data_IF_262009131779
#
_entry.id   IF_262009131779
#
_cell.length_a   1.000
_cell.length_b   1.000
_cell.length_c   1.000
_cell.angle_alpha   90.00
_cell.angle_beta   90.00
_cell.angle_gamma   90.00
#
_symmetry.space_group_name_H-M   'P 1'
#
loop_
_entity.id
_entity.type
_entity.pdbx_description
1 polymer ?
#
# COMPACT_ATOMS: atom_id res chain seq x y z
N UNK A 1 -41.76 -8.50 21.68
CA UNK A 1 -42.34 -7.15 21.11
C UNK A 1 -40.80 -6.13 21.11
N UNK A 2 -39.71 -6.14 20.15
CA UNK A 2 -40.06 -5.63 19.21
C UNK A 2 -39.10 -5.81 18.27
N UNK A 3 -38.48 -7.26 17.38
CA UNK A 3 -37.47 -7.30 16.20
C UNK A 3 -37.67 -6.00 14.95
N UNK A 4 -37.47 -5.19 15.64
CA UNK A 4 -37.17 -4.09 13.83
C UNK A 4 -36.22 -2.91 13.56
N UNK A 5 -34.68 -3.56 14.07
CA UNK A 5 -33.57 -2.61 13.38
C UNK A 5 -32.89 -3.43 11.95
N UNK A 6 -32.56 -2.91 10.91
CA UNK A 6 -31.91 -3.69 10.25
C UNK A 6 -32.33 -4.47 8.72
N UNK A 7 -33.84 -4.16 8.67
CA UNK A 7 -34.25 -4.69 6.91
C UNK A 7 -34.73 -3.79 6.01
N UNK A 8 -34.40 -2.50 6.30
CA UNK A 8 -34.85 -1.94 5.41
C UNK A 8 -34.34 -1.77 4.10
N UNK A 9 -35.18 -2.21 3.49
CA UNK A 9 -35.01 -2.31 1.51
C UNK A 9 -34.52 -1.06 1.64
N UNK A 10 -33.21 -0.62 1.10
CA UNK A 10 -32.64 0.61 0.72
C UNK A 10 -33.59 0.56 -0.55
N UNK A 11 -33.97 2.17 -0.25
CA UNK A 11 -34.90 2.64 -1.41
C UNK A 11 -34.31 2.83 -2.62
N UNK A 12 -34.95 2.08 -3.87
CA UNK A 12 -34.57 1.45 -5.34
C UNK A 12 -33.92 2.88 -5.93
N UNK A 13 -32.66 3.16 -5.69
CA UNK A 13 -31.44 3.97 -6.44
C UNK A 13 -31.68 2.94 -7.71
N UNK A 14 -30.52 4.49 -8.10
CA UNK A 14 -30.64 4.07 -9.69
C UNK A 14 -29.02 3.76 -9.58
N UNK A 15 -28.44 2.68 -10.24
CA UNK A 15 -26.78 2.48 -10.51
C UNK A 15 -26.07 3.56 -10.67
N UNK A 16 -24.92 3.73 -10.36
CA UNK A 16 -23.79 4.87 -10.14
C UNK A 16 -22.45 4.70 -10.64
N UNK A 17 -22.01 5.33 -11.27
CA UNK A 17 -20.30 5.18 -11.45
C UNK A 17 -19.64 5.82 -9.93
N UNK A 18 -18.47 5.54 -9.78
CA UNK A 18 -17.79 6.36 -8.05
C UNK A 18 -16.82 6.31 -9.39
N UNK A 19 -16.31 7.56 -9.21
CA UNK A 19 -15.28 7.82 -9.88
C UNK A 19 -14.15 8.76 -8.50
N UNK A 20 -13.12 8.03 -8.39
CA UNK A 20 -12.47 7.63 -7.39
C UNK A 20 -10.75 8.41 -7.66
N UNK A 21 -9.87 9.13 -6.81
CA UNK A 21 -8.70 9.82 -6.34
C UNK A 21 -8.31 8.45 -5.74
N UNK A 22 -7.07 8.41 -6.33
CA UNK A 22 -5.96 7.95 -4.54
C UNK A 22 -4.98 9.20 -3.73
N UNK A 23 -5.82 8.93 -2.80
CA UNK A 23 -5.24 10.13 -1.74
C UNK A 23 -3.73 9.42 -1.25
N UNK A 24 -2.52 10.65 -0.71
CA UNK A 24 -1.89 9.98 -0.59
C UNK A 24 -1.53 9.28 0.83
N UNK A 25 -2.59 8.78 1.64
CA UNK A 25 -2.30 7.35 2.73
C UNK A 25 -2.97 6.57 1.64
N UNK A 26 -3.14 6.62 0.83
CA UNK A 26 -3.93 5.43 -0.03
C UNK A 26 -5.16 5.22 0.50
N UNK A 27 -6.10 5.98 0.75
CA UNK A 27 -7.46 6.51 0.49
C UNK A 27 -7.85 6.36 -0.45
N UNK A 28 -9.39 6.31 -0.53
CA UNK A 28 -10.65 6.63 -1.68
C UNK A 28 -10.93 7.68 -1.84
N UNK A 29 -10.47 8.62 -2.51
CA UNK A 29 -11.81 10.03 -2.52
C UNK A 29 -12.45 10.20 -3.71
N UNK A 30 -13.36 10.16 -3.92
CA UNK A 30 -14.43 10.47 -5.07
C UNK A 30 -15.83 11.25 -4.80
N UNK A 31 -16.38 11.36 -6.35
CA UNK A 31 -17.51 11.04 -6.51
C UNK A 31 -18.89 10.34 -7.17
N UNK A 32 -20.06 10.53 -6.38
CA UNK A 32 -21.03 8.99 -6.73
C UNK A 32 -21.62 9.77 -7.83
N UNK A 33 -21.55 9.31 -8.77
CA UNK A 33 -22.41 9.83 -10.25
C UNK A 33 -23.03 8.82 -10.91
N UNK A 34 -24.24 9.10 -11.07
CA UNK A 34 -25.84 8.44 -11.58
C UNK A 34 -25.75 8.07 -13.13
N UNK A 35 -25.52 7.18 -13.25
CA UNK A 35 -25.40 6.18 -14.57
C UNK A 35 -26.18 6.87 -15.72
N UNK A 36 -27.19 7.80 -15.56
CA UNK A 36 -27.97 8.72 -16.69
C UNK A 36 -26.60 9.87 -16.95
N UNK A 37 -25.73 10.35 -15.90
CA UNK A 37 -24.92 11.89 -16.16
C UNK A 37 -23.88 10.90 -16.30
N UNK A 38 -23.31 9.88 -16.38
CA UNK A 38 -21.97 9.00 -16.68
C UNK A 38 -21.00 9.49 -18.07
N UNK A 39 -21.99 10.69 -18.91
CA UNK A 39 -21.26 11.59 -19.94
C UNK A 39 -20.15 12.12 -19.26
N UNK A 40 -20.42 12.81 -18.20
CA UNK A 40 -19.33 13.74 -17.14
C UNK A 40 -17.90 13.29 -17.52
N UNK A 41 -18.21 12.22 -16.63
CA UNK A 41 -16.86 11.50 -16.46
C UNK A 41 -16.11 10.80 -17.69
N UNK A 42 -16.58 10.92 -18.64
CA UNK A 42 -15.86 10.02 -20.03
C UNK A 42 -15.24 11.83 -20.37
N UNK A 43 -16.01 12.40 -20.37
CA UNK A 43 -15.81 14.28 -21.20
C UNK A 43 -14.91 14.65 -20.16
N UNK A 44 -14.17 14.11 -18.99
CA UNK A 44 -13.38 14.91 -18.45
C UNK A 44 -13.92 16.04 -17.03
N UNK A 45 -15.48 16.10 -17.12
CA UNK A 45 -15.81 17.39 -17.13
C UNK A 45 -16.15 17.20 -14.80
N UNK A 46 -15.80 15.94 -14.30
CA UNK A 46 -15.50 15.87 -13.35
C UNK A 46 -14.80 16.30 -12.45
N UNK A 47 -15.13 17.38 -11.70
CA UNK A 47 -14.29 18.18 -10.77
C UNK A 47 -14.26 17.89 -9.35
N UNK A 48 -13.18 18.20 -8.32
CA UNK A 48 -12.62 17.82 -6.88
C UNK A 48 -11.84 19.03 -6.79
N UNK A 49 -12.04 19.89 -5.49
CA UNK A 49 -11.19 20.86 -5.15
C UNK A 49 -9.63 19.84 -4.66
N UNK A 50 -8.73 20.62 -5.06
CA UNK A 50 -7.65 20.37 -5.50
C UNK A 50 -6.82 19.47 -4.09
N UNK A 51 -7.11 20.45 -2.50
CA UNK A 51 -6.90 19.85 -1.47
C UNK A 51 -7.78 18.50 -1.27
N UNK A 52 -8.37 18.16 -1.75
CA UNK A 52 -8.49 16.67 -1.75
C UNK A 52 -7.12 15.59 -1.80
N UNK A 53 -6.25 16.45 -2.53
CA UNK A 53 -4.89 15.14 -2.87
C UNK A 53 -4.38 15.40 -1.64
N UNK A 54 -4.30 16.61 -0.62
CA UNK A 54 -3.37 16.94 0.33
C UNK A 54 -3.55 16.71 2.04
N UNK A 55 -4.90 16.21 2.04
CA UNK A 55 -5.50 15.48 3.31
C UNK A 55 -4.63 14.54 3.93
N UNK A 56 -4.57 14.98 4.96
CA UNK A 56 -3.67 14.34 6.04
C UNK A 56 -4.25 13.30 6.49
N UNK A 57 -4.26 12.13 7.13
CA UNK A 57 -4.35 10.91 7.94
C UNK A 57 -5.81 11.39 8.37
N UNK A 58 -5.98 12.71 9.04
CA UNK A 58 -7.35 13.15 9.83
C UNK A 58 -8.35 13.59 8.66
N UNK A 59 -8.04 13.20 7.23
CA UNK A 59 -9.37 14.20 6.48
C UNK A 59 -8.88 15.89 6.30
N UNK A 60 -7.65 16.51 7.51
CA UNK A 60 -8.03 18.02 7.56
C UNK A 60 -6.71 18.41 6.04
N UNK A 61 -7.51 19.28 5.95
CA UNK A 61 -6.65 20.49 4.74
C UNK A 61 -5.52 20.82 5.34
N UNK A 62 -4.94 20.99 5.99
CA UNK A 62 -3.69 21.61 6.54
C UNK A 62 -3.60 23.40 5.26
N UNK A 63 -4.13 23.73 4.86
CA UNK A 63 -4.33 25.05 4.73
C UNK A 63 -3.09 25.52 5.35
N UNK A 64 -2.37 26.06 6.59
CA UNK A 64 -1.51 26.46 7.12
C UNK A 64 0.11 25.77 6.46
N UNK A 65 -0.03 24.29 6.07
CA UNK A 65 0.86 23.65 5.25
C UNK A 65 0.89 24.15 3.55
N UNK A 66 -0.50 24.06 2.88
CA UNK A 66 -0.29 23.79 1.79
C UNK A 66 -0.80 25.39 1.13
N UNK A 67 -1.62 25.59 1.57
CA UNK A 67 -2.02 27.19 1.30
C UNK A 67 -2.74 27.00 -0.27
N UNK A 68 -3.47 25.77 0.27
CA UNK A 68 -4.68 25.67 -0.94
C UNK A 68 -5.81 25.89 -0.47
N UNK A 69 -6.33 25.52 0.61
CA UNK A 69 -7.65 25.85 1.36
C UNK A 69 -8.23 27.38 1.15
N UNK A 70 -8.35 27.46 2.30
CA UNK A 70 -9.10 29.29 2.55
C UNK A 70 -8.06 30.00 1.76
N UNK A 71 -6.80 29.52 1.75
CA UNK A 71 -6.14 30.44 1.56
C UNK A 71 -5.91 30.92 0.05
N UNK A 72 -6.34 30.43 -1.22
CA UNK A 72 -6.44 30.49 -2.04
C UNK A 72 -7.73 30.06 -2.88
N UNK A 73 -8.64 29.76 -1.85
CA UNK A 73 -9.64 29.47 -2.32
C UNK A 73 -10.27 28.13 -2.60
N UNK A 74 -9.54 27.24 -2.33
CA UNK A 74 -9.50 25.64 -2.91
C UNK A 74 -10.06 25.15 -4.29
N UNK A 75 -9.39 25.76 -5.25
CA UNK A 75 -9.76 26.15 -6.44
C UNK A 75 -9.48 24.21 -6.94
N UNK A 76 -11.17 23.75 -7.80
CA UNK A 76 -11.07 23.03 -8.68
C UNK A 76 -10.18 22.24 -9.66
N UNK A 77 -9.53 21.33 -9.76
CA UNK A 77 -9.08 20.46 -10.29
C UNK A 77 -9.65 19.41 -11.37
N UNK A 78 -9.38 19.40 -12.35
CA UNK A 78 -10.35 17.56 -13.44
C UNK A 78 -10.10 16.49 -12.98
N UNK A 79 -10.66 15.80 -12.68
CA UNK A 79 -10.55 13.80 -12.43
C UNK A 79 -10.97 13.44 -14.00
N UNK A 80 -9.84 12.99 -14.72
CA UNK A 80 -9.27 12.26 -15.80
C UNK A 80 -9.61 10.63 -15.49
N UNK A 81 -10.67 10.23 -15.68
CA UNK A 81 -10.84 8.63 -15.55
C UNK A 81 -10.27 7.66 -16.46
N UNK A 82 -9.48 6.63 -15.62
CA UNK A 82 -8.63 5.80 -16.28
C UNK A 82 -9.73 4.62 -16.87
N UNK A 83 -10.48 4.95 -18.00
CA UNK A 83 -11.21 3.76 -18.46
C UNK A 83 -10.31 2.23 -18.18
N UNK A 84 -8.90 1.69 -18.25
CA UNK A 84 -8.51 0.50 -17.63
C UNK A 84 -8.86 0.25 -16.44
N UNK A 85 -8.94 0.72 -15.71
CA UNK A 85 -9.20 1.23 -14.23
C UNK A 85 -11.10 0.53 -14.18
N UNK A 86 -11.48 0.70 -15.06
CA UNK A 86 -13.22 0.77 -14.86
C UNK A 86 -13.31 -1.01 -13.94
N UNK A 87 -13.97 -0.98 -13.07
CA UNK A 87 -14.58 -2.26 -12.32
C UNK A 87 -16.00 -2.32 -11.89
N UNK A 88 -16.94 -3.03 -11.68
CA UNK A 88 -17.88 -3.70 -11.15
C UNK A 88 -17.74 -3.72 -9.68
N UNK A 89 -19.12 -2.78 -8.95
CA UNK A 89 -18.88 -3.05 -7.45
C UNK A 89 -19.79 -3.89 -7.12
N UNK A 90 -19.50 -5.20 -7.09
CA UNK A 90 -20.54 -6.29 -6.60
C UNK A 90 -21.24 -6.13 -5.46
N UNK A 91 -20.56 -5.61 -4.45
CA UNK A 91 -21.16 -5.25 -2.49
C UNK A 91 -22.21 -4.05 -2.81
N UNK A 92 -22.13 -3.19 -4.46
CA UNK A 92 -23.29 -2.12 -3.98
C UNK A 92 -24.62 -2.45 -4.94
N UNK A 93 -25.79 -1.99 -3.54
CA UNK A 93 -26.80 -1.66 -4.29
C UNK A 93 -27.54 -0.45 -4.93
N UNK A 94 -28.11 0.03 -5.69
CA UNK A 94 -28.55 -1.36 -6.74
C UNK A 94 -27.49 -2.44 -7.56
N UNK A 95 -27.52 -3.34 -8.19
CA UNK A 95 -26.52 -3.98 -8.80
C UNK A 95 -26.56 -2.60 -10.27
N UNK A 96 -25.19 -3.23 -10.53
CA UNK A 96 -24.49 -2.18 -12.55
C UNK A 96 -24.17 -0.73 -11.91
N UNK A 97 -24.13 -1.02 -10.24
CA UNK A 97 -22.87 0.07 -9.84
C UNK A 97 -21.28 -0.21 -10.58
N UNK A 98 -20.86 0.64 -10.73
CA UNK A 98 -19.43 0.57 -11.02
C UNK A 98 -17.95 1.85 -10.24
N UNK A 99 -17.02 1.68 -10.35
CA UNK A 99 -16.10 2.17 -10.10
C UNK A 99 -14.79 2.63 -10.77
N UNK A 100 -14.39 3.62 -11.11
CA UNK A 100 -12.94 4.28 -11.87
C UNK A 100 -12.30 4.71 -10.93
N UNK A 101 -11.03 4.48 -11.58
CA UNK A 101 -10.08 5.40 -10.84
C UNK A 101 -9.51 6.51 -11.93
N UNK A 102 -9.17 7.86 -11.27
CA UNK A 102 -9.13 9.09 -12.05
C UNK A 102 -7.84 9.68 -11.38
N UNK A 103 -7.05 9.92 -12.28
CA UNK A 103 -5.98 11.13 -12.16
C UNK A 103 -6.51 12.92 -12.03
N UNK A 104 -6.10 13.23 -11.02
CA UNK A 104 -6.90 15.06 -10.98
C UNK A 104 -5.53 15.66 -12.04
N UNK A 105 -6.21 16.20 -12.69
CA UNK A 105 -5.31 17.64 -13.59
C UNK A 105 -5.43 18.84 -13.19
N UNK A 106 -4.86 19.47 -13.46
CA UNK A 106 -4.93 20.93 -13.33
C UNK A 106 -5.62 21.43 -14.66
N UNK A 107 -6.40 22.83 -14.45
CA UNK A 107 -6.95 23.51 -15.67
C UNK A 107 -6.10 23.70 -16.91
N UNK A 108 -4.88 23.62 -16.81
CA UNK A 108 -3.82 23.65 -18.44
C UNK A 108 -4.04 22.16 -18.82
N UNK A 109 -4.48 21.11 -18.00
CA UNK A 109 -4.20 19.93 -18.72
C UNK A 109 -3.02 18.81 -18.23
N UNK A 110 -2.08 19.43 -17.22
CA UNK A 110 -0.66 19.27 -16.65
C UNK A 110 -1.11 17.83 -15.72
N UNK A 111 -0.81 17.25 -15.58
CA UNK A 111 -1.17 16.29 -14.36
C UNK A 111 -0.89 16.94 -13.37
N UNK A 112 -1.77 16.83 -11.86
CA UNK A 112 -1.60 17.51 -10.53
C UNK A 112 -0.29 16.82 -10.30
N UNK A 113 0.68 17.81 -9.81
CA UNK A 113 1.83 17.03 -8.93
C UNK A 113 1.93 16.12 -6.95
N UNK A 114 0.51 16.47 -6.91
CA UNK A 114 0.24 15.45 -5.74
C UNK A 114 -0.45 14.69 -6.13
N UNK A 115 -0.77 14.45 -7.30
CA UNK A 115 -1.50 12.88 -7.72
C UNK A 115 -0.32 11.46 -7.52
N UNK A 116 -0.76 10.61 -6.17
CA UNK A 116 0.10 8.98 -6.59
C UNK A 116 0.34 8.30 -7.91
N UNK A 117 -0.96 8.92 -8.52
CA UNK A 117 -1.11 7.85 -10.11
C UNK A 117 -0.42 8.42 -10.94
N UNK A 118 -0.36 10.14 -11.19
CA UNK A 118 0.72 10.74 -11.66
C UNK A 118 2.24 10.90 -11.45
N UNK A 119 2.64 10.45 -10.32
CA UNK A 119 3.76 10.29 -9.48
C UNK A 119 4.26 9.05 -10.22
N UNK A 120 3.76 8.05 -10.00
CA UNK A 120 4.05 6.89 -10.44
C UNK A 120 3.90 6.74 -11.77
N UNK A 121 2.98 7.39 -12.75
CA UNK A 121 3.16 7.42 -14.17
C UNK A 121 4.41 8.37 -14.67
N UNK A 122 5.11 9.22 -13.86
CA UNK A 122 6.02 9.98 -14.39
C UNK A 122 7.38 9.21 -14.19
N UNK A 123 7.37 8.26 -13.23
CA UNK A 123 8.93 7.46 -13.17
C UNK A 123 8.55 6.40 -14.01
N UNK A 124 7.61 6.15 -14.79
CA UNK A 124 7.16 4.43 -15.35
C UNK A 124 7.42 5.45 -17.08
N UNK A 125 7.30 6.59 -17.12
CA UNK A 125 7.73 7.29 -18.35
C UNK A 125 9.13 6.94 -18.49
N UNK A 126 10.41 7.60 -17.99
CA UNK A 126 11.33 6.93 -17.63
C UNK A 126 11.97 5.69 -18.02
N UNK A 127 11.29 4.82 -17.56
CA UNK A 127 11.73 3.35 -17.93
C UNK A 127 11.44 3.38 -19.63
N UNK A 128 10.05 3.99 -19.81
CA UNK A 128 9.73 4.26 -20.80
C UNK A 128 10.58 4.76 -22.24
N UNK A 129 11.37 5.70 -22.11
CA UNK A 129 12.42 6.32 -22.45
C UNK A 129 13.71 5.66 -22.62
N UNK A 130 13.65 4.61 -21.63
CA UNK A 130 14.85 3.87 -22.37
C UNK A 130 14.38 2.80 -22.84
N UNK A 131 13.18 2.29 -23.44
CA UNK A 131 12.84 1.48 -23.71
C UNK A 131 12.31 -0.16 -22.86
N UNK A 132 12.57 0.37 -21.73
CA UNK A 132 12.02 -0.92 -20.38
C UNK A 132 10.76 -0.67 -20.03
N UNK A 133 10.01 -1.92 -19.61
CA UNK A 133 9.09 -2.10 -18.84
C UNK A 133 9.37 -2.63 -18.03
N UNK A 134 8.74 -2.15 -16.17
CA UNK A 134 8.50 -2.79 -15.17
C UNK A 134 7.67 -3.60 -15.16
N UNK A 135 7.58 -5.27 -14.68
CA UNK A 135 6.93 -6.10 -14.23
C UNK A 135 6.97 -6.46 -12.70
N UNK A 136 5.55 -6.19 -12.14
CA UNK A 136 5.27 -6.11 -10.92
C UNK A 136 4.19 -7.21 -10.40
N UNK A 137 4.34 -7.61 -9.24
CA UNK A 137 3.49 -8.38 -8.23
C UNK A 137 3.88 -7.81 -6.56
N UNK A 138 2.48 -8.22 -6.25
CA UNK A 138 2.34 -7.05 -4.60
C UNK A 138 1.65 -8.57 -4.15
N UNK A 139 2.17 -8.84 -2.66
CA UNK A 139 1.83 -9.60 -1.54
C UNK A 139 1.21 -8.88 -0.72
N UNK A 140 -0.28 -8.97 -0.96
CA UNK A 140 -1.25 -8.08 0.10
C UNK A 140 -1.27 -9.08 2.05
N UNK A 141 -0.71 -8.45 3.16
CA UNK A 141 -1.34 -9.01 3.69
C UNK A 141 -2.43 -7.87 4.51
N UNK A 142 -3.33 -8.91 5.18
CA UNK A 142 -4.18 -8.02 6.16
C UNK A 142 -4.88 -8.82 7.07
N UNK A 143 -5.13 -8.53 8.64
CA UNK A 143 -6.03 -8.65 9.40
C UNK A 143 -7.36 -8.84 8.93
N UNK A 144 -8.29 -9.41 9.38
CA UNK A 144 -9.59 -10.03 9.31
C UNK A 144 -10.32 -9.98 10.71
N UNK A 145 -11.04 -9.04 11.39
CA UNK A 145 -11.09 -9.18 12.99
C UNK A 145 -13.01 -9.01 13.17
N UNK A 146 -13.22 -8.89 14.85
CA UNK A 146 -14.48 -9.04 15.09
C UNK A 146 -15.02 -7.84 14.59
N UNK A 147 -15.92 -7.10 14.49
CA UNK A 147 -16.82 -6.10 14.65
C UNK A 147 -17.44 -4.89 15.23
N UNK A 148 -16.59 -5.59 16.86
CA UNK A 148 -17.44 -5.18 18.33
C UNK A 148 -16.31 -3.99 18.83
N UNK A 149 -15.06 -4.28 17.99
CA UNK A 149 -13.49 -2.94 18.52
C UNK A 149 -14.49 -1.52 18.60
N UNK A 150 -15.46 -1.12 18.08
CA UNK A 150 -15.83 -0.05 18.45
C UNK A 150 -16.43 0.32 19.44
N UNK A 151 -17.22 -1.05 20.31
CA UNK A 151 -17.72 -1.20 21.92
C UNK A 151 -16.68 -1.25 22.36
N UNK A 152 -15.58 -1.98 22.30
CA UNK A 152 -14.85 -2.87 23.48
C UNK A 152 -13.51 -1.85 23.49
N UNK A 153 -13.45 -0.70 22.34
CA UNK A 153 -12.07 -0.02 22.19
C UNK A 153 -10.87 -0.91 21.63
N UNK A 154 -11.03 -2.35 21.70
CA UNK A 154 -9.85 -3.15 21.30
C UNK A 154 -9.89 -3.97 20.11
N UNK A 155 -9.22 -4.21 19.24
CA UNK A 155 -9.34 -5.44 18.27
C UNK A 155 -9.38 -6.64 18.88
N UNK A 156 -10.47 -7.67 18.18
CA UNK A 156 -10.94 -9.09 18.62
C UNK A 156 -10.30 -9.82 17.63
N UNK A 157 -9.76 -11.12 17.25
CA UNK A 157 -10.08 -11.70 16.16
C UNK A 157 -11.63 -12.26 16.35
N UNK A 158 -11.87 -12.87 15.09
CA UNK A 158 -12.56 -13.87 14.27
C UNK A 158 -13.10 -14.75 15.38
N UNK A 159 -14.31 -14.55 16.12
CA UNK A 159 -14.55 -15.60 17.08
C UNK A 159 -14.73 -17.44 16.58
N UNK A 160 -14.69 -17.80 15.21
CA UNK A 160 -14.59 -19.00 15.25
C UNK A 160 -12.38 -19.82 15.01
N UNK A 161 -12.06 -17.73 15.12
CA UNK A 161 -10.39 -18.45 15.54
C UNK A 161 -9.86 -18.49 16.70
N UNK A 162 -11.12 -18.33 17.69
CA UNK A 162 -10.72 -18.54 19.00
C UNK A 162 -11.22 -19.66 20.34
N UNK A 163 -10.71 -19.94 21.08
CA UNK A 163 -11.29 -20.65 22.28
C UNK A 163 -11.96 -19.80 23.92
N UNK A 164 -12.45 -19.59 24.38
CA UNK A 164 -12.91 -18.79 25.19
C UNK A 164 -12.09 -17.34 25.03
N UNK A 165 -12.16 -16.76 24.06
CA UNK A 165 -11.58 -14.90 23.85
C UNK A 165 -10.31 -15.14 23.51
N UNK A 166 -9.29 -16.26 23.63
CA UNK A 166 -7.92 -16.64 22.89
C UNK A 166 -8.29 -16.50 21.73
N UNK A 167 -6.97 -16.36 21.12
CA UNK A 167 -6.82 -17.31 19.42
C UNK A 167 -6.26 -18.67 19.81
N UNK A 168 -6.83 -19.73 18.89
CA UNK A 168 -6.26 -20.43 18.73
C UNK A 168 -5.19 -20.56 18.78
N UNK A 169 -3.92 -21.50 18.75
CA UNK A 169 -2.81 -21.65 18.39
C UNK A 169 -2.25 -21.18 16.62
N UNK A 170 -0.58 -21.37 16.77
CA UNK A 170 0.01 -20.37 15.66
C UNK A 170 -0.80 -20.72 13.90
N UNK A 171 -1.71 -20.07 13.39
CA UNK A 171 -2.24 -20.07 12.22
C UNK A 171 -1.73 -20.11 10.69
N UNK A 172 0.04 -19.75 10.77
CA UNK A 172 0.72 -19.84 9.87
C UNK A 172 0.52 -21.32 8.61
N UNK A 173 -0.15 -21.20 7.66
CA UNK A 173 -0.46 -22.04 6.99
C UNK A 173 -1.33 -23.01 7.06
N UNK A 174 -2.02 -22.61 7.98
CA UNK A 174 -3.44 -23.51 8.65
C UNK A 174 -4.35 -23.56 7.66
N UNK A 175 -4.96 -24.77 7.01
CA UNK A 175 -6.31 -25.05 6.56
C UNK A 175 -7.27 -24.59 7.23
N UNK A 176 -7.08 -25.26 8.61
CA UNK A 176 -8.44 -24.96 9.33
C UNK A 176 -8.80 -23.62 9.76
N UNK A 177 -7.85 -22.48 10.01
CA UNK A 177 -8.12 -21.40 9.73
C UNK A 177 -8.59 -20.48 8.28
N UNK A 178 -7.83 -21.10 7.12
CA UNK A 178 -8.76 -20.87 5.79
C UNK A 178 -10.61 -21.42 5.78
N UNK A 179 -10.60 -23.21 6.77
CA UNK A 179 -11.95 -23.33 6.40
C UNK A 179 -13.18 -22.39 7.58
N UNK A 180 -12.14 -21.61 8.52
CA UNK A 180 -12.98 -21.54 9.75
C UNK A 180 -13.94 -20.16 8.65
N UNK A 181 -13.04 -19.73 8.10
CA UNK A 181 -13.25 -18.15 7.66
C UNK A 181 -13.76 -18.23 5.60
N UNK A 182 -14.34 -19.74 5.39
CA UNK A 182 -14.38 -19.54 3.82
C UNK A 182 -15.53 -18.81 3.49
N UNK A 183 -16.57 -18.59 4.15
CA UNK A 183 -17.38 -18.44 3.28
C UNK A 183 -17.32 -16.37 3.11
N UNK A 184 -16.74 -16.00 4.01
CA UNK A 184 -16.01 -14.43 3.88
C UNK A 184 -14.91 -14.56 2.65
N UNK A 185 -13.70 -15.74 2.55
CA UNK A 185 -13.01 -15.59 1.37
C UNK A 185 -13.07 -16.04 0.15
N UNK A 186 -14.26 -17.19 0.39
CA UNK A 186 -15.01 -16.39 -0.99
C UNK A 186 -16.11 -15.93 -1.36
N UNK A 187 -16.36 -14.90 -0.84
CA UNK A 187 -16.81 -13.65 -1.29
C UNK A 187 -15.67 -12.75 -1.87
N UNK A 188 -14.21 -12.50 -0.96
CA UNK A 188 -13.42 -12.29 -1.33
C UNK A 188 -12.99 -12.53 -3.01
N UNK A 189 -12.69 -13.81 -3.37
CA UNK A 189 -12.68 -14.57 -4.41
C UNK A 189 -13.65 -13.63 -5.64
N UNK A 190 -15.01 -14.27 -5.41
CA UNK A 190 -15.92 -13.44 -6.07
C UNK A 190 -15.77 -12.36 -6.12
N UNK A 191 -15.17 -11.34 -5.81
CA UNK A 191 -15.50 -9.36 -5.78
C UNK A 191 -13.99 -9.31 -6.65
N UNK A 192 -13.01 -10.25 -6.60
CA UNK A 192 -11.48 -10.22 -7.03
C UNK A 192 -12.06 -10.53 -8.59
N UNK A 193 -12.78 -11.54 -8.88
CA UNK A 193 -12.92 -11.89 -9.72
C UNK A 193 -13.87 -11.16 -11.06
N UNK A 194 -15.18 -10.80 -10.36
CA UNK A 194 -15.60 -9.81 -10.86
C UNK A 194 -15.37 -8.33 -11.64
N UNK A 195 -14.34 -7.97 -10.69
CA UNK A 195 -13.25 -6.81 -11.10
C UNK A 195 -12.14 -7.24 -11.89
N UNK A 196 -12.01 -8.40 -12.44
CA UNK A 196 -11.04 -8.76 -13.27
C UNK A 196 -9.48 -8.56 -12.18
N UNK A 197 -9.55 -8.70 -11.09
CA UNK A 197 -7.78 -8.99 -10.30
C UNK A 197 -7.14 -10.34 -10.82
N UNK A 198 -6.23 -10.12 -11.23
CA UNK A 198 -5.40 -11.41 -10.88
C UNK A 198 -5.11 -11.29 -9.33
N UNK A 199 -5.66 -11.77 -8.71
CA UNK A 199 -5.76 -12.28 -7.49
C UNK A 199 -5.52 -14.26 -7.60
N UNK A 200 -4.58 -14.72 -6.95
CA UNK A 200 -4.25 -16.10 -6.77
C UNK A 200 -4.37 -16.58 -5.44
N UNK A 201 -3.32 -16.52 -4.77
CA UNK A 201 -3.30 -17.80 -3.48
C UNK A 201 -3.96 -17.03 -2.73
N UNK A 202 -4.30 -17.48 -1.58
CA UNK A 202 -4.97 -17.01 -0.19
C UNK A 202 -4.00 -17.75 0.44
N UNK A 203 -3.29 -17.42 1.29
CA UNK A 203 -2.75 -18.17 2.85
C UNK A 203 -3.05 -17.31 4.04
N UNK A 204 -2.90 -18.42 4.78
CA UNK A 204 -3.20 -18.13 6.34
C UNK A 204 -1.68 -17.79 6.55
N UNK A 205 -1.76 -16.61 7.24
CA UNK A 205 -0.70 -16.27 7.74
C UNK A 205 -0.38 -15.63 9.46
N UNK A 206 0.98 -15.76 9.95
CA UNK A 206 1.63 -15.59 11.60
C UNK A 206 0.36 -15.50 12.74
N UNK A 207 -0.64 -14.55 12.19
CA UNK A 207 -1.36 -13.51 13.27
C UNK A 207 -2.84 -14.16 13.04
N UNK A 208 -3.34 -14.14 14.50
CA UNK A 208 -5.17 -14.58 14.15
C UNK A 208 -5.72 -13.88 13.53
N UNK A 209 -6.51 -14.56 12.56
CA UNK A 209 -7.22 -13.94 11.23
C UNK A 209 -6.38 -13.25 10.28
N UNK A 210 -4.95 -13.20 10.12
CA UNK A 210 -4.21 -12.61 9.10
C UNK A 210 -4.14 -13.39 8.18
N UNK A 211 -4.33 -12.82 6.80
CA UNK A 211 -4.26 -13.34 5.69
C UNK A 211 -3.70 -12.94 4.47
N UNK A 212 -2.75 -13.57 3.81
CA UNK A 212 -2.27 -13.15 2.51
C UNK A 212 -2.87 -13.26 1.35
N UNK A 213 -3.09 -12.34 0.10
CA UNK A 213 -3.05 -12.74 -0.73
C UNK A 213 -2.72 -12.07 -2.13
N UNK A 214 -1.76 -13.11 -2.99
CA UNK A 214 -1.15 -12.49 -4.12
C UNK A 214 -2.03 -12.40 -5.44
N UNK A 215 -1.17 -11.12 -6.04
CA UNK A 215 -1.83 -10.49 -7.07
C UNK A 215 -0.60 -11.32 -8.33
N UNK A 216 -0.76 -11.16 -9.41
CA UNK A 216 0.14 -11.46 -10.20
C UNK A 216 1.24 -11.14 -10.94
N UNK A 217 2.51 -11.00 -11.68
CA UNK A 217 2.68 -10.11 -12.17
C UNK A 217 2.44 -9.59 -13.59
N UNK A 218 2.65 -8.05 -13.56
CA UNK A 218 1.84 -7.33 -14.62
C UNK A 218 3.05 -6.76 -15.67
N UNK A 219 3.41 -6.24 -16.65
CA UNK A 219 4.55 -5.66 -17.53
C UNK A 219 3.55 -4.06 -17.45
N UNK A 220 2.39 -4.00 -16.23
CA UNK A 220 2.09 -2.70 -16.03
C UNK A 220 1.92 -2.03 -14.83
N UNK A 221 2.73 -1.64 -13.94
CA UNK A 221 3.19 -1.52 -12.58
C UNK A 221 2.12 -0.49 -11.97
N UNK A 222 1.20 0.72 -13.37
CA UNK A 222 0.47 1.58 -12.76
C UNK A 222 -0.90 0.60 -12.32
N UNK A 223 -1.34 -0.47 -13.45
CA UNK A 223 -2.26 -1.61 -13.11
C UNK A 223 -2.12 -2.39 -11.80
N UNK A 224 -0.87 -2.82 -11.83
CA UNK A 224 -0.44 -2.99 -10.18
C UNK A 224 -0.69 -2.34 -9.09
N UNK A 225 -0.61 -1.49 -8.93
CA UNK A 225 -1.17 -0.37 -8.34
C UNK A 225 -2.39 -0.05 -7.87
N UNK A 226 -3.21 -0.42 -8.76
CA UNK A 226 -4.93 0.21 -9.01
C UNK A 226 -5.22 -1.08 -8.41
N UNK A 227 -5.05 -2.57 -8.71
CA UNK A 227 -5.69 -3.66 -8.29
C UNK A 227 -4.88 -3.77 -6.65
N UNK A 228 -4.00 -3.48 -6.49
CA UNK A 228 -3.52 -3.43 -4.76
C UNK A 228 -4.98 -2.50 -4.12
N UNK A 229 -5.25 -1.31 -4.77
CA UNK A 229 -6.32 -0.49 -4.18
C UNK A 229 -7.72 -0.97 -3.87
N UNK A 230 -7.69 -1.55 -5.40
CA UNK A 230 -8.80 -2.42 -5.50
C UNK A 230 -8.96 -3.62 -4.34
N UNK A 231 -7.92 -4.38 -4.13
CA UNK A 231 -7.81 -5.36 -3.23
C UNK A 231 -8.28 -4.90 -2.01
N UNK A 232 -7.49 -4.16 -1.25
CA UNK A 232 -7.35 -3.36 -0.07
C UNK A 232 -9.35 -2.86 0.09
N UNK A 233 -10.25 -1.98 -0.83
CA UNK A 233 -11.36 -2.04 -0.79
C UNK A 233 -12.52 -3.30 -0.76
N UNK A 234 -11.89 -4.58 -1.75
CA UNK A 234 -12.16 -5.74 -1.87
C UNK A 234 -12.54 -6.23 -0.37
N UNK A 235 -11.54 -6.87 0.72
CA UNK A 235 -11.11 -7.14 1.59
C UNK A 235 -11.76 -6.99 2.94
N UNK A 236 -12.30 -5.32 2.47
CA UNK A 236 -12.58 -4.54 3.24
C UNK A 236 -14.77 -4.38 3.24
N UNK A 237 -15.20 -4.84 2.06
CA UNK A 237 -16.40 -4.57 1.09
C UNK A 237 -16.63 -6.25 1.53
N UNK A 238 -16.44 -7.35 1.56
CA UNK A 238 -16.52 -8.73 1.78
C UNK A 238 -16.47 -8.95 3.34
N UNK A 239 -15.93 -8.51 4.24
CA UNK A 239 -15.67 -8.73 5.30
C UNK A 239 -17.21 -7.90 6.20
N UNK A 240 -17.69 -6.36 5.68
CA UNK A 240 -18.45 -5.79 6.11
C UNK A 240 -20.25 -6.84 5.87
N UNK A 241 -19.90 -7.62 4.63
CA UNK A 241 -20.99 -8.42 4.17
C UNK A 241 -21.44 -9.71 5.12
N UNK A 242 -20.30 -10.01 5.96
CA UNK A 242 -20.17 -11.17 7.17
C UNK A 242 -20.13 -10.48 8.35
N UNK A 243 -20.29 -9.35 8.74
CA UNK A 243 -20.35 -8.72 9.87
C UNK A 243 -18.49 -8.37 10.85
N UNK A 244 -17.85 -8.29 10.19
CA UNK A 244 -16.51 -8.56 10.42
C UNK A 244 -15.98 -6.96 10.05
N UNK A 245 -14.20 -7.42 10.40
CA UNK A 245 -13.95 -5.83 9.89
C UNK A 245 -12.27 -6.34 9.06
N UNK A 246 -11.90 -6.02 8.02
CA UNK A 246 -10.75 -5.75 7.47
C UNK A 246 -9.79 -4.54 7.65
N UNK A 247 -8.50 -4.94 7.98
CA UNK A 247 -7.41 -4.17 8.02
C UNK A 247 -5.86 -4.14 7.34
N UNK A 248 -5.70 -3.45 6.90
CA UNK A 248 -4.29 -3.03 6.66
C UNK A 248 -3.08 -2.28 7.32
N UNK A 249 -4.27 -2.13 8.40
CA UNK A 249 -2.52 -1.47 9.98
C UNK A 249 -1.86 -2.42 9.72
N UNK A 250 -0.45 -1.44 9.72
CA UNK A 250 0.45 -2.67 9.71
C UNK A 250 0.87 -2.89 11.03
N UNK A 251 0.45 -2.48 11.73
CA UNK A 251 0.25 -3.71 13.40
C UNK A 251 -0.69 -3.25 14.32
N UNK A 252 -1.47 -4.76 13.92
CA UNK A 252 -3.01 -4.60 14.70
C UNK A 252 -2.67 -4.72 16.04
N UNK A 253 -1.81 -6.01 16.44
CA UNK A 253 -1.47 -6.96 17.83
C UNK A 253 -0.43 -6.59 18.49
N UNK A 254 0.02 -6.17 19.62
CA UNK A 254 1.11 -6.10 19.86
C UNK A 254 2.19 -7.66 19.85
N UNK A 255 1.81 -8.42 20.05
CA UNK A 255 2.13 -9.96 20.32
C UNK A 255 2.32 -10.57 19.14
N UNK A 256 1.53 -10.27 17.70
CA UNK A 256 1.50 -11.33 16.81
C UNK A 256 2.75 -9.95 15.49
N UNK A 257 2.39 -10.90 14.43
CA UNK A 257 3.33 -10.25 12.85
C UNK A 257 2.39 -8.96 12.39
N UNK A 258 3.53 -8.58 11.93
CA UNK A 258 2.38 -7.10 11.36
C UNK A 258 2.28 -7.38 9.96
N UNK A 259 1.25 -6.71 9.20
CA UNK A 259 0.76 -7.10 7.65
C UNK A 259 1.90 -6.02 6.81
N UNK A 260 2.39 -7.11 6.17
CA UNK A 260 3.52 -6.33 5.09
C UNK A 260 2.56 -6.16 3.68
N UNK A 261 3.58 -5.58 2.65
CA UNK A 261 2.99 -5.29 1.40
C UNK A 261 4.11 -5.46 0.42
N UNK A 262 4.56 -6.35 0.34
CA UNK A 262 5.70 -6.94 -0.30
C UNK A 262 5.86 -7.14 -1.95
N UNK A 263 6.92 -6.16 -2.46
CA UNK A 263 6.77 -6.10 -3.93
C UNK A 263 7.77 -6.77 -4.57
N UNK A 264 7.31 -7.74 -5.57
CA UNK A 264 8.03 -8.22 -6.76
C UNK A 264 8.43 -7.85 -7.47
N UNK A 265 9.43 -7.38 -8.77
CA UNK A 265 9.64 -6.48 -9.74
C UNK A 265 10.95 -7.17 -10.36
N UNK A 266 10.60 -7.09 -11.45
CA UNK A 266 11.84 -7.35 -12.71
C UNK A 266 11.66 -6.37 -13.87
N UNK A 267 12.28 -6.00 -14.62
CA UNK A 267 12.46 -5.10 -15.89
C UNK A 267 12.41 -5.94 -17.46
N UNK A 268 11.45 -5.88 -18.03
CA UNK A 268 11.84 -6.44 -19.70
C UNK A 268 11.98 -5.13 -20.42
N UNK A 269 12.68 -5.49 -21.45
CA UNK A 269 12.78 -4.98 -22.80
C UNK A 269 11.71 -4.86 -23.49
N UNK A 270 12.05 -4.37 -24.90
CA UNK A 270 11.61 -4.31 -26.07
C UNK A 270 10.84 -5.25 -26.76
N UNK A 271 11.56 -6.07 -26.87
CA UNK A 271 11.78 -7.61 -27.26
C UNK A 271 10.53 -8.60 -26.37
N UNK A 272 10.39 -7.95 -24.61
CA UNK A 272 9.97 -8.60 -23.88
C UNK A 272 10.61 -9.57 -23.17
N UNK A 273 12.29 -9.56 -22.99
CA UNK A 273 13.55 -10.26 -22.41
C UNK A 273 13.69 -9.65 -21.01
N UNK A 274 13.75 -10.33 -20.08
CA UNK A 274 13.82 -9.91 -18.98
C UNK A 274 15.29 -9.49 -18.48
N UNK A 275 15.59 -8.31 -18.48
CA UNK A 275 16.76 -7.47 -18.66
C UNK A 275 17.53 -7.95 -16.96
N UNK A 276 17.25 -8.40 -16.29
CA UNK A 276 17.72 -8.52 -14.76
C UNK A 276 18.26 -10.22 -15.01
N UNK A 277 18.10 -10.98 -15.76
CA UNK A 277 18.39 -12.02 -16.40
C UNK A 277 19.78 -12.90 -16.37
N UNK A 278 20.53 -13.37 -15.82
CA UNK A 278 22.06 -13.29 -15.61
C UNK A 278 22.08 -14.40 -17.05
N UNK A 279 21.44 -15.03 -17.41
CA UNK A 279 21.77 -16.02 -18.37
C UNK A 279 22.47 -17.27 -18.16
N UNK A 280 22.94 -17.91 -17.36
CA UNK A 280 23.67 -18.31 -16.55
C UNK A 280 25.43 -18.24 -16.52
N UNK A 281 25.32 -16.66 -16.21
CA UNK A 281 26.44 -15.96 -16.05
C UNK A 281 25.93 -15.51 -14.26
N UNK A 282 26.49 -14.07 -14.44
CA UNK A 282 26.75 -13.73 -12.42
C UNK A 282 25.46 -12.44 -12.83
N UNK A 283 24.24 -12.43 -12.53
CA UNK A 283 23.31 -11.28 -12.24
C UNK A 283 23.68 -10.26 -11.53
N UNK A 284 24.85 -9.35 -12.89
CA UNK A 284 25.56 -8.10 -12.40
C UNK A 284 24.12 -7.20 -12.18
N UNK A 285 23.30 -7.34 -13.41
CA UNK A 285 22.33 -6.00 -13.02
C UNK A 285 21.35 -6.08 -12.51
N UNK A 286 20.71 -7.67 -11.64
CA UNK A 286 20.04 -7.88 -10.64
C UNK A 286 20.27 -7.33 -9.31
N UNK A 287 21.97 -7.61 -9.39
CA UNK A 287 22.57 -7.22 -8.12
C UNK A 287 22.68 -5.34 -8.19
N UNK A 288 22.87 -5.21 -9.34
CA UNK A 288 22.71 -3.32 -9.42
C UNK A 288 21.31 -2.82 -8.98
N UNK A 289 20.39 -3.30 -9.33
CA UNK A 289 18.88 -2.72 -8.61
C UNK A 289 19.02 -3.22 -7.46
N UNK A 290 19.22 -3.95 -6.79
CA UNK A 290 19.18 -4.53 -5.58
C UNK A 290 20.46 -3.50 -4.63
N UNK A 291 21.36 -2.56 -5.12
CA UNK A 291 21.97 -2.06 -4.56
C UNK A 291 21.30 -0.98 -4.43
N UNK A 292 21.34 -0.04 -5.69
CA UNK A 292 19.97 0.65 -5.72
C UNK A 292 18.75 1.17 -4.76
N UNK A 293 18.20 0.24 -4.52
CA UNK A 293 17.42 0.11 -3.82
C UNK A 293 17.98 0.17 -1.90
N UNK A 294 18.91 -0.65 -1.59
CA UNK A 294 19.38 -0.26 -0.76
C UNK A 294 19.71 1.05 -0.12
N UNK A 295 20.78 1.55 -1.06
CA UNK A 295 21.29 3.16 -0.99
C UNK A 295 20.20 4.00 -0.71
N UNK A 296 18.75 3.44 -1.45
CA UNK A 296 17.81 4.85 -1.14
C UNK A 296 16.45 4.28 0.12
N UNK A 297 16.95 3.06 0.76
CA UNK A 297 15.67 2.88 1.41
C UNK A 297 15.30 3.49 2.28
N UNK A 298 16.70 4.30 3.32
CA UNK A 298 16.20 4.67 4.78
C UNK A 298 15.53 5.95 4.14
N UNK A 299 15.87 6.59 2.92
CA UNK A 299 15.01 7.99 2.72
C UNK A 299 13.82 7.82 1.98
N UNK A 300 13.89 6.23 1.25
CA UNK A 300 12.02 6.30 1.30
C UNK A 300 11.44 5.44 2.22
N UNK A 301 11.71 5.06 3.37
CA UNK A 301 11.65 4.69 4.69
C UNK A 301 9.95 5.07 5.10
N UNK A 302 10.00 6.45 4.68
CA UNK A 302 8.34 7.18 5.01
C UNK A 302 7.28 6.65 3.94
N UNK A 303 7.80 5.87 2.80
CA UNK A 303 6.83 5.79 1.88
C UNK A 303 6.32 4.08 2.07
N UNK A 304 7.76 3.55 2.86
CA UNK A 304 7.27 2.24 2.81
C UNK A 304 6.66 1.96 4.48
N UNK A 305 6.43 2.67 4.98
CA UNK A 305 5.80 3.12 6.53
C UNK A 305 5.54 4.94 6.91
N UNK A 306 4.23 4.53 6.32
CA UNK A 306 3.65 5.92 6.41
C UNK A 306 3.04 6.60 7.55
N UNK A 307 2.91 5.71 8.43
CA UNK A 307 2.00 5.73 9.83
C UNK A 307 2.56 5.93 11.00
N UNK A 308 2.77 6.51 11.71
CA UNK A 308 3.64 5.95 13.65
C UNK A 308 3.23 4.63 13.96
N UNK A 309 1.63 3.83 13.38
CA UNK A 309 1.93 2.23 13.85
C UNK A 309 2.48 2.03 12.80
N UNK A 310 2.64 1.78 11.85
CA UNK A 310 4.15 0.93 10.29
C UNK A 310 5.18 0.68 11.55
N UNK A 311 5.85 1.84 12.34
CA UNK A 311 7.31 2.07 13.01
C UNK A 311 6.78 0.38 14.02
N UNK A 312 6.00 0.05 14.52
CA UNK A 312 6.09 -0.82 15.53
C UNK A 312 6.34 -2.18 14.45
N UNK A 313 6.24 -2.19 13.46
CA UNK A 313 6.77 -3.09 12.64
C UNK A 313 8.39 -3.59 12.44
N UNK A 314 8.84 -2.38 13.21
CA UNK A 314 10.22 -2.20 12.66
C UNK A 314 11.22 -2.46 14.47
N UNK A 315 10.94 -3.67 14.96
CA UNK A 315 11.22 -4.23 16.21
C UNK A 315 12.39 -5.49 16.25
N UNK A 316 13.24 -5.19 16.96
CA UNK A 316 14.65 -6.70 16.88
C UNK A 316 13.39 -7.99 17.09
N UNK A 317 13.90 -8.75 16.42
CA UNK A 317 13.13 -10.31 16.12
C UNK A 317 11.50 -9.63 16.09
N UNK A 318 11.45 -9.09 14.93
CA UNK A 318 10.05 -8.82 14.53
C UNK A 318 10.38 -9.43 12.87
N UNK A 319 9.03 -9.96 12.81
CA UNK A 319 9.19 -10.84 11.06
C UNK A 319 9.66 -9.80 9.72
N UNK A 320 9.22 -7.97 10.36
CA UNK A 320 9.89 -7.50 9.39
C UNK A 320 11.56 -7.19 9.31
N UNK A 321 12.15 -6.68 8.00
CA UNK A 321 13.20 -6.51 7.63
C UNK A 321 13.95 -5.19 8.35
N UNK A 322 14.90 -5.14 9.10
CA UNK A 322 15.43 -3.84 9.97
C UNK A 322 16.55 -3.69 9.45
N UNK A 323 17.71 -4.86 9.09
CA UNK A 323 19.12 -4.39 8.79
C UNK A 323 18.61 -4.17 6.78
N UNK A 324 19.41 -3.54 6.49
CA UNK A 324 19.36 -2.98 4.97
C UNK A 324 20.82 -3.89 4.50
N UNK A 325 19.87 -5.22 4.32
CA UNK A 325 20.66 -6.49 3.50
C UNK A 325 19.93 -6.93 2.43
N UNK A 326 20.62 -7.78 1.50
CA UNK A 326 20.31 -8.43 0.67
C UNK A 326 20.24 -9.99 0.97
N UNK A 327 19.67 -10.77 0.15
CA UNK A 327 20.19 -12.31 -0.06
C UNK A 327 19.56 -13.02 -0.69
N UNK A 328 19.77 -13.88 -1.47
CA UNK A 328 19.14 -14.92 -2.61
C UNK A 328 18.48 -16.16 -1.34
N UNK A 329 16.86 -16.10 -1.43
CA UNK A 329 15.93 -17.23 -1.11
C UNK A 329 16.14 -16.95 0.20
N UNK A 330 16.61 -15.76 1.01
CA UNK A 330 16.39 -15.45 2.07
C UNK A 330 15.22 -14.62 2.69
N UNK A 331 14.55 -14.98 3.37
CA UNK A 331 13.53 -14.47 3.92
C UNK A 331 13.54 -13.02 4.65
N UNK A 332 14.53 -13.46 5.72
CA UNK A 332 15.31 -12.32 6.62
C UNK A 332 15.68 -10.78 6.23
N UNK A 333 16.18 -11.02 4.80
CA UNK A 333 16.69 -9.47 4.34
C UNK A 333 15.52 -8.57 3.74
N UNK A 334 15.90 -6.95 3.90
CA UNK A 334 14.89 -6.62 2.93
C UNK A 334 15.13 -6.28 1.43
N UNK A 335 15.98 -6.98 1.21
CA UNK A 335 15.65 -7.14 -0.25
C UNK A 335 16.05 -8.66 -0.60
N UNK A 336 14.88 -9.60 -0.95
CA UNK A 336 15.25 -10.87 -1.14
C UNK A 336 15.31 -11.08 -2.72
N UNK A 337 16.51 -11.85 -2.85
CA UNK A 337 16.67 -12.46 -4.54
C UNK A 337 15.61 -13.59 -4.73
N UNK A 338 15.06 -14.12 -5.14
CA UNK A 338 13.70 -14.88 -5.20
C UNK A 338 14.83 -16.45 -6.31
N UNK A 339 14.47 -15.42 -7.09
CA UNK A 339 15.24 -16.42 -8.49
C UNK A 339 16.46 -15.16 -9.12
N UNK A 340 17.79 -16.08 -9.46
CA UNK A 340 18.89 -14.95 -10.28
C UNK A 340 18.67 -15.42 -12.15
N UNK A 341 18.02 -15.99 -12.65
CA UNK A 341 18.27 -16.26 -13.75
C UNK A 341 16.85 -16.85 -14.53
N UNK A 342 16.69 -16.52 -15.84
CA UNK A 342 15.49 -16.94 -16.43
C UNK A 342 14.13 -15.58 -16.41
N UNK A 343 13.32 -16.05 -17.32
CA UNK A 343 12.26 -15.48 -17.03
C UNK A 343 11.49 -14.70 -15.26
N UNK A 344 12.24 -15.58 -14.53
CA UNK A 344 11.93 -15.39 -13.26
C UNK A 344 13.08 -14.49 -12.40
N UNK A 345 14.20 -14.56 -13.01
CA UNK A 345 14.64 -13.16 -12.84
C UNK A 345 14.56 -11.85 -11.92
N UNK A 346 14.31 -11.50 -10.39
CA UNK A 346 13.50 -10.83 -9.61
C UNK A 346 13.93 -9.94 -8.12
N UNK A 347 13.60 -9.22 -8.01
CA UNK A 347 13.80 -8.81 -6.65
C UNK A 347 12.12 -8.83 -5.94
N UNK A 348 12.55 -8.82 -4.81
CA UNK A 348 11.73 -9.27 -3.39
C UNK A 348 11.90 -7.71 -2.79
N UNK A 349 11.00 -6.85 -2.66
CA UNK A 349 10.79 -5.76 -1.27
C UNK A 349 10.34 -5.90 -0.48
N UNK A 350 10.95 -6.46 0.87
CA UNK A 350 9.98 -6.81 2.02
C UNK A 350 9.15 -5.86 2.88
N UNK A 351 10.25 -5.30 2.89
CA UNK A 351 9.97 -3.68 3.75
C UNK A 351 8.68 -2.93 4.59
N UNK A 352 7.88 -2.63 3.20
CA UNK A 352 6.47 -1.99 3.10
C UNK A 352 5.44 -2.49 3.95
N UNK A 353 4.69 -1.79 4.61
CA UNK A 353 3.60 -2.11 5.43
C UNK A 353 2.03 -2.36 4.41
N UNK A 354 1.42 -3.32 5.03
CA UNK A 354 0.30 -2.99 4.18
C UNK A 354 -0.59 -2.03 4.16
N UNK A 355 -0.33 -0.68 4.66
CA UNK A 355 -0.77 0.57 4.75
C UNK A 355 -0.02 1.66 4.04
N UNK A 356 0.93 1.21 3.32
CA UNK A 356 1.82 1.93 2.08
C UNK A 356 0.44 2.16 0.95
N UNK A 357 0.67 3.51 0.65
CA UNK A 357 -0.01 3.86 -0.58
C UNK A 357 0.59 2.99 -2.13
N UNK A 358 0.38 1.84 -3.06
CA UNK A 358 0.78 1.18 -3.71
C UNK A 358 1.55 1.91 -4.50
N UNK A 359 1.06 3.49 -5.15
CA UNK A 359 1.31 3.82 -6.16
C UNK A 359 3.03 4.86 -5.97
N UNK A 360 2.75 5.74 -4.50
CA UNK A 360 3.93 5.76 -4.29
C UNK A 360 5.01 4.98 -3.98
N UNK A 361 4.55 3.96 -3.27
CA UNK A 361 5.89 2.60 -2.81
C UNK A 361 5.97 2.11 -4.46
N UNK A 362 5.53 1.58 -5.16
CA UNK A 362 6.25 1.22 -6.56
C UNK A 362 6.78 2.43 -7.07
N UNK A 363 6.69 4.02 -7.22
CA UNK A 363 7.37 5.35 -7.73
C UNK A 363 9.11 5.04 -6.45
N UNK A 364 8.89 4.96 -5.65
CA UNK A 364 10.19 4.52 -4.63
C UNK A 364 10.84 3.13 -5.05
N UNK A 365 10.27 2.31 -5.06
CA UNK A 365 10.83 1.16 -5.29
C UNK A 365 11.65 1.17 -6.66
N UNK A 366 10.80 1.96 -7.97
CA UNK A 366 11.57 2.13 -9.00
C UNK A 366 12.21 2.61 -9.60
N UNK A 367 11.88 3.64 -8.51
CA UNK A 367 13.36 4.69 -8.85
C UNK A 367 14.36 4.28 -8.37
N UNK A 368 14.89 3.61 -7.00
CA UNK A 368 15.81 2.95 -6.41
C UNK A 368 16.00 1.67 -7.38
N UNK A 369 15.57 1.57 -8.38
CA UNK A 369 16.19 0.21 -9.43
C UNK A 369 16.38 1.12 -10.45
N UNK A 370 15.53 2.20 -10.88
CA UNK A 370 16.22 3.36 -12.01
C UNK A 370 18.19 4.11 -11.54
N UNK A 371 17.99 3.79 -10.16
CA UNK A 371 19.72 4.17 -9.18
C UNK A 371 20.45 3.15 -9.86
N UNK A 372 20.06 1.61 -9.66
CA UNK A 372 20.95 0.35 -10.15
C UNK A 372 21.09 0.35 -11.32
N UNK A 373 19.62 0.73 -12.23
CA UNK A 373 20.01 0.66 -13.81
C UNK A 373 21.25 1.55 -14.00
N UNK A 374 21.30 2.80 -13.51
CA UNK A 374 21.97 4.02 -14.18
C UNK A 374 23.54 4.04 -13.75
N UNK A 375 23.60 2.88 -12.33
CA UNK A 375 24.98 3.16 -11.94
C UNK A 375 26.02 2.26 -11.57
N UNK A 376 25.26 0.90 -11.91
CA UNK A 376 26.61 -0.54 -11.63
C UNK A 376 26.63 -0.66 -10.54
N UNK A 377 26.09 -0.24 -9.65
CA UNK A 377 25.95 -0.26 -8.25
C UNK A 377 26.91 -1.96 -7.60
N UNK A 378 27.25 -1.69 -6.84
CA UNK A 378 27.46 -3.14 -5.90
C UNK A 378 26.56 -3.31 -4.56
N UNK A 379 25.74 -4.26 -4.01
CA UNK A 379 24.87 -4.37 -3.08
C UNK A 379 25.49 -4.66 -1.60
N UNK A 380 27.01 -4.79 -1.80
CA UNK A 380 27.93 -5.43 -0.99
C UNK A 380 27.55 -7.19 -0.71
N UNK A 381 28.00 -7.44 0.35
CA UNK A 381 27.77 -8.91 0.91
C UNK A 381 26.43 -9.65 0.98
N UNK A 382 26.45 -10.29 0.82
CA UNK A 382 24.96 -11.36 0.63
C UNK A 382 25.14 -12.03 2.01
N UNK A 383 23.52 -11.68 2.27
CA UNK A 383 23.42 -12.54 3.83
C UNK A 383 23.07 -14.29 3.50
N UNK A 384 23.38 -14.77 4.24
CA UNK A 384 23.38 -16.34 3.43
C UNK A 384 22.93 -16.74 5.39
N UNK A 385 22.28 -17.62 5.37
CA UNK A 385 21.34 -18.52 6.62
C UNK A 385 22.84 -18.74 7.64
N UNK A 386 24.02 -18.71 7.51
CA UNK A 386 24.98 -18.94 7.54
C UNK A 386 26.20 -17.63 8.87
N UNK A 387 25.76 -16.41 7.18
CA UNK A 387 26.86 -15.38 7.64
C UNK A 387 25.44 -14.46 7.36
N UNK A 388 25.91 -13.54 8.26
CA UNK A 388 25.17 -12.09 7.87
C UNK A 388 26.20 -10.78 8.36
N UNK A 389 26.50 -10.14 7.25
CA UNK A 389 27.43 -9.09 7.53
C UNK A 389 27.26 -8.05 8.62
N UNK A 390 28.25 -7.93 8.98
CA UNK A 390 28.25 -6.95 10.30
C UNK A 390 28.42 -5.62 9.86
N UNK A 391 27.97 -4.56 10.92
CA UNK A 391 28.04 -2.72 10.68
C UNK A 391 26.98 -2.40 9.44
N UNK A 392 25.86 -3.20 9.27
CA UNK A 392 24.64 -3.16 8.46
C UNK A 392 24.41 -1.85 8.65
N UNK A 393 23.84 -1.08 7.69
CA UNK A 393 22.49 0.32 7.55
C UNK A 393 21.57 0.00 8.07
N UNK A 394 20.91 0.44 8.79
CA UNK A 394 19.31 -0.19 9.37
C UNK A 394 18.37 1.05 9.24
N UNK A 395 17.20 0.75 8.98
CA UNK A 395 15.97 1.11 9.25
C UNK A 395 15.82 2.03 10.85
N UNK A 396 15.19 3.13 10.17
CA UNK A 396 14.89 3.49 11.80
C UNK A 396 13.60 2.95 12.34
N UNK A 397 13.60 3.27 13.65
CA UNK A 397 11.92 2.15 14.46
C UNK A 397 11.41 3.82 14.86
N UNK A 398 11.86 4.67 14.71
CA UNK A 398 11.27 6.42 15.27
C UNK A 398 10.66 6.74 13.89
N UNK A 399 9.21 7.40 14.14
CA UNK A 399 8.69 7.77 12.75
C UNK A 399 9.09 9.24 12.56
N UNK A 400 9.45 10.02 13.45
CA UNK A 400 9.81 11.35 12.88
C UNK A 400 10.91 11.65 12.41
N UNK A 401 11.89 10.56 12.87
CA UNK A 401 13.50 10.21 12.24
C UNK A 401 13.00 9.85 10.74
N UNK A 402 12.27 8.92 10.21
CA UNK A 402 12.18 8.89 9.03
C UNK A 402 11.07 9.99 8.72
N UNK A 403 10.39 10.68 8.78
CA UNK A 403 10.06 12.23 8.44
C UNK A 403 11.77 13.13 7.72
N UNK A 404 11.93 13.26 8.99
CA UNK A 404 13.23 14.25 8.70
C UNK A 404 14.50 13.76 7.65
N UNK A 405 14.45 12.40 7.75
CA UNK A 405 15.55 11.72 6.63
C UNK A 405 14.82 12.06 4.96
N UNK A 406 13.41 11.60 4.98
CA UNK A 406 12.68 12.28 3.91
C UNK A 406 12.64 13.52 3.38
N UNK A 407 12.55 14.50 4.16
CA UNK A 407 12.40 16.03 3.87
C UNK A 407 13.71 16.44 3.70
N UNK A 408 15.13 15.91 4.03
CA UNK A 408 16.13 16.58 3.69
C UNK A 408 16.75 15.27 2.14
N UNK A 409 16.35 14.48 1.68
CA UNK A 409 15.85 13.57 0.73
C UNK A 409 16.51 14.33 -0.91
N UNK A 410 17.48 14.57 -1.27
CA UNK A 410 17.58 14.62 -2.72
C UNK A 410 17.02 13.36 -3.67
N UNK A 411 17.11 12.51 -2.95
CA UNK A 411 16.83 11.01 -3.70
C UNK A 411 15.06 11.47 -3.80
N UNK A 412 14.73 11.51 -3.22
CA UNK A 412 12.69 11.90 -2.85
C UNK A 412 12.72 13.29 -3.69
N UNK A 413 13.64 14.02 -3.23
CA UNK A 413 13.36 15.16 -4.35
C UNK A 413 13.47 14.77 -6.10
N UNK A 414 14.00 14.02 -6.72
CA UNK A 414 14.24 13.96 -8.12
C UNK A 414 12.92 12.60 -8.21
N UNK A 415 13.08 11.45 -7.70
CA UNK A 415 11.33 10.76 -7.89
C UNK A 415 10.10 11.08 -7.92
N UNK A 416 10.19 11.84 -6.77
CA UNK A 416 8.51 12.97 -6.61
C UNK A 416 8.45 13.99 -6.89
N UNK A 417 9.49 14.56 -7.16
CA UNK A 417 9.79 16.54 -7.66
C UNK A 417 9.67 16.96 -5.94
N UNK A 418 9.92 17.98 -5.88
CA UNK A 418 10.62 18.87 -4.92
C UNK A 418 9.16 19.19 -4.04
N UNK A 419 8.08 19.81 -4.91
CA UNK A 419 6.81 20.11 -4.60
C UNK A 419 6.42 19.09 -3.28
N UNK A 420 6.27 17.85 -3.82
CA UNK A 420 5.39 16.91 -3.69
C UNK A 420 6.59 16.84 -2.11
N UNK A 421 7.27 16.12 -2.52
CA UNK A 421 8.41 15.87 -1.30
C UNK A 421 8.28 17.10 0.22
N UNK A 422 8.00 18.18 -0.13
CA UNK A 422 7.76 19.10 0.82
C UNK A 422 6.74 19.18 1.14
N UNK A 423 5.15 18.55 0.45
CA UNK A 423 4.18 18.84 0.84
C UNK A 423 4.30 17.51 1.78
N UNK A 424 4.25 16.09 0.88
CA UNK A 424 3.98 14.91 1.88
C UNK A 424 4.81 15.17 3.37
N UNK A 425 6.15 15.47 3.28
CA UNK A 425 6.65 15.60 4.55
C UNK A 425 6.91 16.75 5.46
N UNK A 426 5.89 17.86 5.32
CA UNK A 426 5.89 18.15 5.87
C UNK A 426 4.62 18.35 6.72
N UNK A 427 3.20 17.54 5.87
CA UNK A 427 2.00 16.65 6.62
C UNK A 427 2.39 15.62 7.56
N UNK A 428 3.44 14.79 6.96
CA UNK A 428 4.23 13.77 7.53
C UNK A 428 4.65 13.67 9.15
N UNK A 429 5.61 15.26 8.89
CA UNK A 429 5.64 15.80 10.24
C UNK A 429 4.89 16.63 11.06
N UNK A 430 4.00 17.39 11.06
CA UNK A 430 2.04 17.23 12.00
C UNK A 430 2.07 16.04 12.02
N UNK A 431 1.76 14.79 11.54
CA UNK A 431 1.05 13.49 11.77
C UNK A 431 2.18 13.42 13.09
N UNK A 432 3.28 13.21 12.59
CA UNK A 432 4.12 12.87 14.18
C UNK A 432 4.65 13.68 14.72
N UNK A 433 4.49 14.74 14.78
CA UNK A 433 4.45 15.75 16.26
C UNK A 433 2.59 15.40 16.81
N UNK A 434 1.85 15.16 15.87
CA UNK A 434 1.13 15.05 17.21
C UNK A 434 0.42 13.67 17.43
N UNK A 435 1.31 12.87 17.24
CA UNK A 435 1.59 11.63 17.55
C UNK A 435 2.10 11.78 19.14
N UNK A 436 3.51 12.03 19.13
CA UNK A 436 4.69 12.46 19.70
C UNK A 436 3.81 13.32 20.92
N UNK A 437 2.62 13.70 20.78
CA UNK A 437 1.93 14.72 22.08
C UNK A 437 1.22 13.51 22.87
N UNK A 438 0.64 12.62 22.09
CA UNK A 438 -0.47 11.91 22.25
C UNK A 438 -0.22 11.46 23.49
N UNK A 439 -1.18 11.33 24.96
CA UNK A 439 -0.44 10.56 25.92
C UNK A 439 -1.53 9.18 26.14
N UNK A 440 -1.00 7.93 25.57
CA UNK A 440 -1.55 6.93 25.69
C UNK A 440 -1.96 6.68 26.53
N UNK A 441 -2.80 5.03 26.92
CA UNK A 441 -3.03 4.48 27.42
C UNK A 441 -1.91 3.47 28.11
N UNK A 442 -0.91 3.76 27.74
CA UNK A 442 0.73 2.88 28.44
C UNK A 442 0.84 3.35 29.02
N UNK A 443 0.98 5.23 28.53
CA UNK A 443 1.43 6.23 29.63
C UNK A 443 0.72 6.44 31.18
N UNK A 444 -0.51 6.48 30.85
CA UNK A 444 -1.48 6.23 32.42
C UNK A 444 -1.12 5.18 33.09
N UNK A 445 -1.09 4.03 32.69
CA UNK A 445 -1.05 2.62 33.18
C UNK A 445 0.31 2.54 33.65
N UNK A 446 1.56 3.20 33.27
CA UNK A 446 3.04 3.32 33.64
C UNK A 446 3.64 4.25 34.53
N UNK A 447 2.96 5.77 34.83
CA UNK A 447 3.61 6.87 35.05
C UNK A 447 2.71 7.05 36.08
N UNK A 448 1.01 7.22 35.69
CA UNK A 448 -0.12 8.37 36.62
C UNK A 448 0.57 7.61 38.03
N UNK A 449 0.85 6.11 38.35
CA UNK A 449 0.81 6.06 39.67
C UNK A 449 2.27 6.54 40.67
N UNK A 450 3.32 6.95 39.67
CA UNK A 450 4.24 7.59 40.31
C UNK A 450 4.18 8.43 41.11
N UNK A 451 4.96 8.64 41.76
CA UNK A 451 4.85 9.80 43.17
C UNK A 451 6.19 10.76 43.02
#
# INVERSE_FOLDING_TARGET
MTADIMHGKAATGEPRIEILLVGMNGDLRGKQIPLDAQKKIWEGEVRLPSSTQSLDIWGDDNDHITGLSLTIGDPDGNCIADERSLAPMPWAAPEGSMQVLATMHEFDGSPSFMDPRAILTAVLKRYEERGLTPVVATELEFYVMEQDWRDTGHPSPPKSLTYRGEPNGFQLYDMSAVDALDDYLQTVRAYAKAQNLPAEATTAEFGPGQFEINLLHRPDALAAADDCIYLKRIVEQAARKHGLKSTCMAKLYSEHAGSGLHVHASVIDREGRNILDAKGGEPKRLKSVCAGLLNTMREAQLIFAPFANSYRRFQPGSFAPIDLTWGTGHRGTAIRIPDTSGPAARIEHRVAGADANPHLLLAAILGGMLLGLDDDLDPGEETTPSHAPENTARLTHDFLTAVEAFRASPFIADIFGERYRKLYGDTKYKEAITYLRTVSDFDYRTYLPRV
#
